data_IF_175862770361
#
_entry.id   IF_175862770361
#
_cell.length_a   1.000
_cell.length_b   1.000
_cell.length_c   1.000
_cell.angle_alpha   90.00
_cell.angle_beta   90.00
_cell.angle_gamma   90.00
#
_symmetry.space_group_name_H-M   'P 1'
#
loop_
_entity.id
_entity.type
_entity.pdbx_description
1 polymer ?
#
# COMPACT_ATOMS: atom_id res chain seq x y z
N UNK A 1 15.45 -0.71 -17.97
CA UNK A 1 14.09 -0.83 -18.83
C UNK A 1 13.24 -1.90 -18.53
N UNK A 2 13.59 -3.41 -18.98
CA UNK A 2 12.61 -4.44 -18.31
C UNK A 2 12.76 -4.89 -16.77
N UNK A 3 13.37 -4.26 -16.14
CA UNK A 3 13.26 -4.35 -14.35
C UNK A 3 12.00 -3.19 -13.86
N UNK A 4 11.86 -2.10 -14.32
CA UNK A 4 11.19 -1.36 -13.63
C UNK A 4 9.60 -1.51 -14.04
N UNK A 5 9.67 -2.12 -15.25
CA UNK A 5 8.04 -2.82 -15.28
C UNK A 5 7.81 -3.99 -14.51
N UNK A 6 8.89 -4.79 -14.36
CA UNK A 6 8.46 -6.04 -13.44
C UNK A 6 8.25 -5.55 -12.18
N UNK A 7 9.22 -4.35 -11.57
CA UNK A 7 8.56 -3.74 -9.71
C UNK A 7 7.12 -3.43 -10.10
N UNK A 8 6.43 -2.46 -11.13
CA UNK A 8 5.58 -1.91 -11.49
C UNK A 8 4.74 -2.93 -11.47
N UNK A 9 4.61 -4.25 -12.21
CA UNK A 9 3.70 -5.18 -12.29
C UNK A 9 3.67 -6.02 -10.85
N UNK A 10 4.78 -6.11 -9.95
CA UNK A 10 4.37 -7.15 -8.76
C UNK A 10 3.83 -6.27 -7.97
N UNK A 11 3.91 -4.50 -7.94
CA UNK A 11 3.24 -4.16 -6.69
C UNK A 11 1.74 -3.87 -7.48
N UNK A 12 1.78 -3.67 -8.74
CA UNK A 12 0.68 -3.62 -9.32
C UNK A 12 -0.66 -4.43 -8.62
N UNK A 13 0.19 -5.97 -9.25
CA UNK A 13 -0.32 -7.50 -8.43
C UNK A 13 -0.82 -7.76 -7.32
N UNK A 14 -0.11 -7.27 -6.53
CA UNK A 14 -0.24 -7.33 -5.17
C UNK A 14 -1.37 -6.30 -4.64
N UNK A 15 -1.25 -5.41 -4.93
CA UNK A 15 -2.26 -4.07 -4.98
C UNK A 15 -3.95 -4.83 -5.31
N UNK A 16 -3.40 -5.22 -6.35
CA UNK A 16 -4.78 -6.21 -7.15
C UNK A 16 -5.36 -7.01 -5.93
N UNK A 17 -4.44 -8.27 -5.64
CA UNK A 17 -4.69 -8.87 -4.99
C UNK A 17 -5.48 -9.04 -3.61
N UNK A 18 -4.67 -7.26 -2.95
CA UNK A 18 -5.50 -7.17 -1.28
C UNK A 18 -6.85 -6.06 -1.41
N UNK A 19 -7.25 -5.70 -3.21
CA UNK A 19 -8.16 -5.03 -3.22
C UNK A 19 -9.15 -6.26 -3.52
N UNK A 20 -8.52 -7.78 -3.99
CA UNK A 20 -9.80 -8.64 -4.34
C UNK A 20 -10.12 -8.62 -3.03
N UNK A 21 -9.27 -9.39 -1.99
CA UNK A 21 -9.24 -9.69 -0.55
C UNK A 21 -10.07 -8.51 0.39
N UNK A 22 -10.10 -7.93 0.29
CA UNK A 22 -10.79 -6.68 0.79
C UNK A 22 -12.15 -6.32 0.03
N UNK A 23 -12.62 -6.70 -1.27
CA UNK A 23 -13.66 -6.68 -1.91
C UNK A 23 -14.40 -8.30 -1.45
N UNK A 24 -14.19 -9.01 -1.32
CA UNK A 24 -14.64 -10.19 -0.28
C UNK A 24 -14.81 -10.25 1.38
N UNK A 25 -14.04 -9.12 1.58
CA UNK A 25 -14.97 -8.56 3.28
C UNK A 25 -16.50 -8.41 2.95
N UNK A 26 -17.03 -9.33 3.17
CA UNK A 26 -18.66 -8.83 3.24
C UNK A 26 -18.82 -7.24 5.08
N UNK A 27 -18.60 -6.42 4.32
CA UNK A 27 -18.56 -4.90 5.66
C UNK A 27 -19.99 -5.03 5.30
N UNK A 28 -20.66 -4.35 6.88
CA UNK A 28 -21.65 -3.65 7.10
C UNK A 28 -21.60 -1.81 6.08
N UNK A 29 -22.12 -1.72 5.31
CA UNK A 29 -22.60 -0.94 4.56
C UNK A 29 -21.39 0.33 4.29
N UNK A 30 -20.62 0.52 3.24
CA UNK A 30 -19.63 1.56 2.99
C UNK A 30 -18.65 2.08 3.38
N UNK A 31 -18.46 0.88 4.43
CA UNK A 31 -16.58 0.99 5.37
C UNK A 31 -15.61 0.33 3.99
N UNK A 32 -15.93 0.00 2.92
CA UNK A 32 -14.75 -1.01 2.29
C UNK A 32 -14.01 -0.03 1.83
N UNK A 33 -14.57 1.23 1.12
CA UNK A 33 -13.59 2.11 -0.46
C UNK A 33 -12.64 2.51 0.70
N UNK A 34 -12.51 2.93 1.92
CA UNK A 34 -11.22 3.79 2.20
C UNK A 34 -10.29 2.46 2.28
N UNK A 35 -10.31 1.26 2.67
CA UNK A 35 -9.07 0.44 2.55
C UNK A 35 -8.35 -0.02 0.83
N UNK A 36 -9.53 -0.16 0.13
CA UNK A 36 -9.46 0.20 -1.12
C UNK A 36 -8.60 0.69 -2.01
N UNK A 37 -8.85 2.38 -1.24
CA UNK A 37 -8.31 3.55 -1.33
C UNK A 37 -6.94 3.50 -0.84
N UNK A 38 -6.82 2.64 0.35
CA UNK A 38 -5.40 2.75 0.93
C UNK A 38 -4.44 1.41 0.14
N UNK A 39 -5.03 0.67 -0.29
CA UNK A 39 -4.61 -0.52 -1.29
C UNK A 39 -3.98 0.14 -2.02
N UNK A 40 -4.70 1.14 -3.10
CA UNK A 40 -3.98 1.45 -4.18
C UNK A 40 -3.19 2.62 -4.23
N UNK A 41 -4.23 3.54 -3.42
CA UNK A 41 -3.38 5.15 -3.42
C UNK A 41 -2.25 5.09 -2.34
N UNK A 42 -2.05 4.59 -1.54
CA UNK A 42 -0.91 4.46 -0.83
C UNK A 42 0.29 3.70 -1.85
N UNK A 43 0.74 2.79 -2.36
CA UNK A 43 2.07 2.55 -2.90
C UNK A 43 1.89 3.47 -4.11
N UNK A 44 0.23 3.99 -5.03
CA UNK A 44 0.26 5.43 -5.77
C UNK A 44 0.91 6.75 -5.82
N UNK A 45 0.93 7.06 -4.02
CA UNK A 45 1.48 7.92 -3.62
C UNK A 45 3.46 8.11 -3.09
N UNK A 46 3.54 6.59 -2.92
CA UNK A 46 5.17 6.09 -2.50
C UNK A 46 5.57 6.53 -3.80
N UNK A 47 4.96 6.16 -4.77
CA UNK A 47 5.52 5.68 -6.14
C UNK A 47 6.03 7.24 -6.25
N UNK A 48 4.50 8.19 -6.59
CA UNK A 48 4.93 9.86 -6.89
C UNK A 48 5.71 10.24 -6.05
N UNK A 49 5.97 10.21 -4.71
CA UNK A 49 6.70 10.79 -3.61
C UNK A 49 8.66 10.22 -4.11
N UNK A 50 8.85 9.43 -4.65
CA UNK A 50 9.63 8.61 -5.21
C UNK A 50 10.36 9.27 -6.47
N UNK A 51 9.41 9.30 -7.12
CA UNK A 51 9.54 10.31 -8.58
C UNK A 51 9.95 11.76 -8.19
N UNK A 52 9.08 12.54 -7.21
CA UNK A 52 9.42 13.61 -7.28
C UNK A 52 10.77 13.78 -6.54
N UNK A 53 11.02 13.01 -5.75
CA UNK A 53 12.73 12.99 -5.08
C UNK A 53 13.84 13.34 -6.18
N UNK A 54 13.31 12.24 -7.05
CA UNK A 54 14.27 11.81 -8.17
C UNK A 54 14.42 13.31 -9.17
N UNK A 55 13.19 13.39 -9.45
CA UNK A 55 13.37 14.53 -10.51
C UNK A 55 13.28 15.91 -10.03
N UNK A 56 13.25 16.09 -8.94
CA UNK A 56 13.77 17.08 -7.63
C UNK A 56 15.47 17.61 -7.52
N UNK A 57 16.35 16.52 -8.09
CA UNK A 57 17.57 16.03 -8.30
C UNK A 57 17.65 16.15 -6.39
N UNK A 58 16.71 15.64 -5.14
CA UNK A 58 17.16 15.28 -3.73
C UNK A 58 18.05 13.94 -3.61
N UNK A 59 17.49 13.44 -4.49
CA UNK A 59 18.13 11.62 -4.87
C UNK A 59 18.25 11.39 -5.97
N UNK A 60 19.26 10.23 -6.19
CA UNK A 60 20.09 10.15 -7.73
C UNK A 60 18.82 8.67 -7.64
N UNK A 61 18.80 9.15 -9.51
CA UNK A 61 18.12 7.73 -10.48
C UNK A 61 18.40 6.25 -10.38
N UNK A 62 19.81 6.62 -10.31
CA UNK A 62 20.65 5.26 -10.34
C UNK A 62 21.27 5.04 -9.01
N UNK A 63 20.41 3.57 -8.22
CA UNK A 63 21.08 3.17 -7.06
C UNK A 63 22.84 2.75 -7.02
N UNK A 64 23.52 2.86 -7.83
CA UNK A 64 25.15 3.10 -7.86
C UNK A 64 25.76 3.88 -7.48
N UNK A 65 24.95 5.36 -7.95
CA UNK A 65 25.21 6.52 -7.33
C UNK A 65 24.46 7.48 -6.40
N UNK A 66 23.71 6.43 -5.63
CA UNK A 66 23.38 7.04 -4.64
C UNK A 66 23.84 7.29 -3.06
N UNK A 67 23.94 8.20 -2.58
CA UNK A 67 24.24 8.21 -1.18
C UNK A 67 24.00 6.86 0.00
N UNK A 68 24.71 6.24 1.06
CA UNK A 68 23.70 5.71 2.14
C UNK A 68 22.43 6.12 2.56
N UNK A 69 22.35 6.85 2.40
CA UNK A 69 21.01 8.03 3.38
C UNK A 69 20.24 7.43 2.11
N UNK A 70 20.28 7.83 0.77
CA UNK A 70 19.38 7.54 -0.26
C UNK A 70 19.30 6.36 -0.61
N UNK A 71 20.04 5.44 -0.53
CA UNK A 71 19.85 3.99 -0.60
C UNK A 71 18.58 3.40 0.41
N UNK A 72 18.97 3.70 1.98
CA UNK A 72 18.20 3.52 3.20
C UNK A 72 16.76 4.02 2.55
N UNK A 73 16.73 4.98 1.89
CA UNK A 73 15.37 5.94 1.70
C UNK A 73 14.27 5.07 0.62
N UNK A 74 15.31 4.74 -0.35
CA UNK A 74 14.56 3.80 -1.38
C UNK A 74 14.10 2.25 -0.89
N UNK A 75 15.33 1.87 0.05
CA UNK A 75 15.06 0.56 0.77
C UNK A 75 13.38 1.12 1.24
N UNK A 76 13.32 1.34 2.33
CA UNK A 76 11.89 1.98 2.98
C UNK A 76 11.59 1.71 2.23
N UNK A 77 11.02 2.87 0.86
CA UNK A 77 9.78 3.29 0.14
C UNK A 77 9.86 1.82 -0.52
N UNK A 78 10.76 0.56 -1.23
CA UNK A 78 10.09 -0.02 -1.77
C UNK A 78 9.73 -1.29 -0.32
N UNK A 79 10.28 -1.23 0.75
CA UNK A 79 9.42 -2.11 1.55
C UNK A 79 7.95 -1.86 1.87
N UNK A 80 7.78 -0.27 1.69
CA UNK A 80 6.31 0.20 1.62
C UNK A 80 5.79 -0.15 0.88
N UNK A 81 6.50 -0.04 -0.56
CA UNK A 81 5.34 -0.59 -1.42
C UNK A 81 4.57 -1.92 -1.70
N UNK A 82 6.00 -3.20 -0.84
CA UNK A 82 5.12 -3.77 -0.46
C UNK A 82 4.34 -4.27 0.51
N UNK A 83 4.26 -4.02 1.48
CA UNK A 83 3.72 -3.73 2.71
C UNK A 83 2.24 -3.24 3.30
N UNK A 84 2.05 -1.94 2.21
CA UNK A 84 0.79 -0.82 2.43
C UNK A 84 -0.24 -1.82 2.01
N UNK A 85 -0.76 -2.65 0.85
CA UNK A 85 -1.64 -3.23 0.68
C UNK A 85 -1.63 -4.03 1.65
N UNK A 86 -0.68 -4.89 2.06
CA UNK A 86 -1.28 -5.74 3.27
C UNK A 86 -1.80 -5.23 4.25
N UNK A 87 -1.36 -4.34 5.10
CA UNK A 87 -1.68 -2.93 6.23
C UNK A 87 -3.04 -2.60 6.03
N UNK A 88 -3.49 -2.29 4.64
CA UNK A 88 -4.71 -1.84 4.38
C UNK A 88 -5.92 -3.08 4.70
N UNK A 89 -5.49 -4.39 4.22
CA UNK A 89 -5.81 -5.57 4.47
C UNK A 89 -6.28 -6.12 6.13
N UNK A 90 -5.38 -5.71 6.63
CA UNK A 90 -5.03 -6.07 7.85
C UNK A 90 -5.95 -5.18 8.54
N UNK A 91 -5.89 -4.14 8.28
CA UNK A 91 -6.59 -2.72 9.01
C UNK A 91 -8.02 -2.96 8.58
N UNK A 92 -8.86 -3.33 7.37
CA UNK A 92 -10.27 -3.28 7.24
C UNK A 92 -10.19 -5.40 7.81
N UNK A 93 -9.76 -6.09 8.24
CA UNK A 93 -9.97 -7.40 8.81
C UNK A 93 -10.26 -6.88 10.33
N UNK A 94 -9.80 -5.98 11.10
CA UNK A 94 -9.61 -5.23 12.36
C UNK A 94 -10.77 -4.74 12.41
N UNK A 95 -11.05 -3.92 11.91
CA UNK A 95 -12.23 -3.16 11.92
C UNK A 95 -13.90 -3.82 11.78
N UNK A 96 -13.64 -5.03 11.17
CA UNK A 96 -14.96 -5.87 10.38
C UNK A 96 -14.74 -6.40 11.74
N UNK A 97 -13.62 -7.26 12.52
CA UNK A 97 -14.00 -7.84 13.78
C UNK A 97 -14.67 -7.05 14.81
N UNK A 98 -14.16 -5.83 14.83
CA UNK A 98 -14.64 -4.84 16.02
C UNK A 98 -15.63 -4.60 15.65
N UNK A 99 -16.06 -4.09 14.46
CA UNK A 99 -17.71 -3.92 14.46
C UNK A 99 -18.70 -4.87 14.26
N UNK A 100 -18.16 -6.38 14.33
CA UNK A 100 -19.14 -7.26 14.81
C UNK A 100 -19.14 -7.75 15.88
N UNK A 101 -18.19 -7.50 16.91
CA UNK A 101 -18.04 -7.87 18.17
C UNK A 101 -18.83 -6.36 18.95
N UNK A 102 -19.00 -5.24 18.77
CA UNK A 102 -19.85 -3.94 19.00
C UNK A 102 -21.30 -4.45 18.94
N UNK A 103 -21.69 -5.13 17.91
CA UNK A 103 -22.88 -5.61 17.43
C UNK A 103 -23.49 -6.54 18.31
N UNK A 104 -22.62 -7.34 18.62
CA UNK A 104 -22.98 -8.48 19.35
C UNK A 104 -23.42 -8.06 21.01
N UNK A 105 -22.56 -7.46 21.35
CA UNK A 105 -23.06 -6.55 22.67
C UNK A 105 -23.97 -5.99 22.81
N UNK A 106 -24.37 -5.06 22.05
CA UNK A 106 -25.87 -4.55 21.90
C UNK A 106 -27.09 -4.80 21.18
N UNK A 107 -27.32 -6.27 21.17
CA UNK A 107 -28.26 -7.17 20.84
C UNK A 107 -28.58 -7.37 22.15
N UNK A 108 -29.85 -6.81 23.38
CA UNK A 108 -30.52 -7.15 23.91
C UNK A 108 -31.11 -8.68 24.47
#
# INVERSE_FOLDING_TARGET
MPNELLIYGIVAMNALVQVILIWRLRFPEGGRWKYVLLALGGPAAILVAMRLLVAGGAIHARVAEQTMWEHWLTLGASALLLVTPWLATLAAILDKKRRAALAATSSP
#
